data_IF_342355356472
#
_entry.id   IF_342355356472
#
_cell.length_a   1.000
_cell.length_b   1.000
_cell.length_c   1.000
_cell.angle_alpha   90.00
_cell.angle_beta   90.00
_cell.angle_gamma   90.00
#
_symmetry.space_group_name_H-M   'P 1'
#
loop_
_entity.id
_entity.type
_entity.pdbx_description
1 polymer ?
#
# COMPACT_ATOMS: atom_id res chain seq x y z
N UNK A 1 32.28 4.22 35.65
CA UNK A 1 32.07 2.81 36.13
C UNK A 1 31.43 1.73 34.72
N UNK A 2 32.38 1.30 33.98
CA UNK A 2 31.65 0.57 32.91
C UNK A 2 31.61 -0.78 32.77
N UNK A 3 30.93 -1.14 32.82
CA UNK A 3 30.30 -2.78 32.88
C UNK A 3 30.80 -3.31 31.93
N UNK A 4 31.43 -4.03 31.34
CA UNK A 4 32.33 -4.97 30.42
C UNK A 4 31.11 -6.29 30.85
N UNK A 5 30.64 -6.89 29.29
CA UNK A 5 30.00 -7.60 29.86
C UNK A 5 31.05 -8.96 29.14
N UNK A 6 30.95 -10.21 29.47
CA UNK A 6 31.70 -11.43 29.24
C UNK A 6 31.42 -11.98 27.90
N UNK A 7 32.36 -12.48 27.32
CA UNK A 7 32.11 -12.75 26.20
C UNK A 7 31.92 -14.26 25.68
N UNK A 8 30.94 -14.80 24.91
CA UNK A 8 30.50 -15.98 24.46
C UNK A 8 29.83 -17.10 24.86
N UNK A 9 28.55 -16.73 24.81
CA UNK A 9 27.29 -17.53 25.31
C UNK A 9 26.55 -17.36 23.99
N UNK A 10 26.09 -18.34 23.54
CA UNK A 10 25.17 -18.47 22.40
C UNK A 10 23.79 -18.05 23.17
N UNK A 11 22.71 -17.18 22.97
CA UNK A 11 21.28 -16.63 23.56
C UNK A 11 20.85 -18.26 23.35
N UNK A 12 20.38 -19.51 23.07
CA UNK A 12 20.26 -20.72 23.01
C UNK A 12 20.73 -21.55 24.10
N UNK A 13 21.67 -21.03 24.55
CA UNK A 13 22.34 -21.90 26.24
C UNK A 13 21.58 -21.44 27.35
N UNK A 14 21.50 -20.28 27.82
CA UNK A 14 21.16 -19.37 28.88
C UNK A 14 19.79 -19.36 29.25
N UNK A 15 18.59 -20.17 28.07
CA UNK A 15 17.42 -19.96 28.55
C UNK A 15 17.59 -21.86 29.56
N UNK A 16 18.41 -22.49 29.06
CA UNK A 16 18.17 -23.92 29.67
C UNK A 16 18.88 -23.69 31.00
N UNK A 17 19.65 -22.45 31.68
CA UNK A 17 20.07 -22.23 33.00
C UNK A 17 19.11 -22.22 34.10
N UNK A 18 18.30 -21.22 33.47
CA UNK A 18 17.81 -21.02 34.42
C UNK A 18 16.25 -20.88 33.80
N UNK A 19 15.10 -22.14 34.24
CA UNK A 19 13.98 -22.54 33.75
C UNK A 19 12.98 -21.37 34.11
N UNK A 20 13.12 -20.69 33.08
CA UNK A 20 11.90 -19.63 32.67
C UNK A 20 10.94 -20.31 31.71
N UNK A 21 10.38 -21.77 32.67
CA UNK A 21 8.41 -22.12 31.97
C UNK A 21 8.17 -20.51 31.08
N UNK A 22 7.60 -21.02 29.71
CA UNK A 22 7.73 -20.45 28.97
C UNK A 22 5.73 -20.37 28.65
N UNK A 23 5.35 -20.58 30.22
CA UNK A 23 4.00 -20.96 30.44
C UNK A 23 3.02 -19.89 31.68
N UNK A 24 4.19 -18.72 31.63
CA UNK A 24 3.92 -17.54 32.37
C UNK A 24 2.70 -16.64 31.80
N UNK A 25 1.90 -15.85 32.36
CA UNK A 25 1.29 -14.51 32.10
C UNK A 25 1.98 -13.90 31.75
N UNK A 26 1.57 -12.82 30.64
CA UNK A 26 1.97 -11.92 29.95
C UNK A 26 2.86 -10.89 31.07
N UNK A 27 2.63 -10.85 32.41
CA UNK A 27 3.06 -10.22 33.32
C UNK A 27 4.52 -10.42 33.97
N UNK A 28 4.36 -11.70 34.10
CA UNK A 28 5.35 -12.47 34.49
C UNK A 28 6.95 -12.30 33.79
N UNK A 29 6.47 -12.62 32.25
CA UNK A 29 7.03 -12.73 31.46
C UNK A 29 8.02 -11.37 30.98
N UNK A 30 7.10 -9.97 30.90
CA UNK A 30 7.78 -8.85 31.33
C UNK A 30 8.99 -8.47 32.31
N UNK A 31 8.14 -8.93 33.90
CA UNK A 31 8.80 -8.59 34.81
C UNK A 31 10.48 -9.51 34.35
N UNK A 32 10.29 -10.69 33.89
CA UNK A 32 11.43 -11.49 33.58
C UNK A 32 12.48 -10.92 33.14
N UNK A 33 12.10 -10.54 31.62
CA UNK A 33 12.56 -9.48 30.65
C UNK A 33 13.18 -8.54 31.23
N UNK A 34 12.45 -7.34 32.02
CA UNK A 34 12.57 -6.39 32.29
C UNK A 34 14.17 -6.60 33.84
N UNK A 35 14.19 -7.76 34.41
CA UNK A 35 15.30 -8.19 35.36
C UNK A 35 16.38 -8.58 34.41
N UNK A 36 15.70 -9.61 32.98
CA UNK A 36 17.39 -9.77 32.51
C UNK A 36 17.91 -8.45 32.01
N UNK A 37 17.65 -7.90 31.61
CA UNK A 37 18.20 -6.42 31.00
C UNK A 37 18.13 -5.57 31.96
N UNK A 38 18.09 -5.18 33.14
CA UNK A 38 18.45 -3.80 34.25
C UNK A 38 17.30 -3.06 33.45
N UNK A 39 16.19 -2.93 33.31
CA UNK A 39 15.18 -2.57 33.13
C UNK A 39 14.33 -2.26 34.17
N UNK A 40 14.27 -1.33 35.09
CA UNK A 40 13.16 -0.85 36.01
C UNK A 40 11.73 -0.84 36.24
N UNK A 41 10.62 -1.77 35.79
CA UNK A 41 9.67 -1.66 35.72
C UNK A 41 8.66 -0.37 36.45
N UNK A 42 9.34 -0.20 37.89
CA UNK A 42 8.65 0.39 38.29
C UNK A 42 9.03 2.14 38.10
N UNK A 43 9.88 2.34 37.58
CA UNK A 43 10.18 3.68 36.72
C UNK A 43 9.33 3.77 35.88
N UNK A 44 7.65 4.28 35.69
CA UNK A 44 7.07 4.33 34.40
C UNK A 44 7.72 5.67 34.09
N UNK A 45 7.98 5.41 32.55
CA UNK A 45 8.71 6.46 31.91
C UNK A 45 8.15 7.61 31.64
N UNK A 46 8.62 8.65 32.45
CA UNK A 46 8.06 9.93 31.90
C UNK A 46 8.26 10.01 30.97
N UNK A 47 7.79 9.71 29.85
CA UNK A 47 7.39 10.32 28.58
C UNK A 47 6.76 11.87 28.64
N UNK A 48 8.05 12.62 28.71
CA UNK A 48 8.09 13.86 28.77
C UNK A 48 7.38 13.86 27.21
N UNK A 49 5.77 13.94 26.88
CA UNK A 49 5.15 14.29 25.86
C UNK A 49 6.10 15.54 24.95
N UNK A 50 7.32 15.03 24.18
CA UNK A 50 7.68 15.96 23.17
C UNK A 50 6.35 16.18 22.09
N UNK A 51 5.51 17.65 22.86
CA UNK A 51 5.11 18.33 21.93
C UNK A 51 4.90 18.40 20.26
N UNK A 52 5.15 17.18 19.66
CA UNK A 52 5.32 17.28 18.09
C UNK A 52 4.54 18.58 17.81
N UNK A 53 4.65 19.59 17.42
CA UNK A 53 3.78 20.48 17.15
C UNK A 53 3.33 20.24 15.82
N UNK A 54 1.67 20.33 16.51
CA UNK A 54 0.51 19.68 15.51
C UNK A 54 0.66 21.02 14.00
N UNK A 55 1.17 19.58 13.10
CA UNK A 55 1.30 20.66 11.63
C UNK A 55 0.23 21.14 11.46
N UNK A 56 0.04 22.36 11.52
CA UNK A 56 -1.02 23.41 11.56
C UNK A 56 -1.58 23.46 9.65
N UNK A 57 -3.09 23.39 9.93
CA UNK A 57 -3.64 23.38 8.27
C UNK A 57 -2.68 24.39 7.67
N UNK A 58 -2.57 25.19 8.42
CA UNK A 58 -1.48 26.18 7.47
C UNK A 58 -0.35 26.05 6.88
N UNK A 59 0.45 24.63 7.77
CA UNK A 59 1.67 24.48 7.09
C UNK A 59 1.38 23.70 5.98
N UNK A 60 0.46 22.82 5.96
CA UNK A 60 0.23 22.39 4.72
C UNK A 60 -0.49 22.47 3.66
N UNK A 61 -1.08 24.00 3.79
CA UNK A 61 -1.41 24.75 2.70
C UNK A 61 -0.33 25.12 2.38
N UNK A 62 0.50 25.55 3.13
CA UNK A 62 2.22 25.89 2.35
C UNK A 62 2.81 25.34 1.69
N UNK A 63 2.70 23.82 2.59
CA UNK A 63 3.59 22.82 1.49
C UNK A 63 3.31 22.72 0.39
N UNK A 64 2.07 22.25 0.04
CA UNK A 64 1.06 22.66 -1.13
C UNK A 64 1.20 23.20 -2.44
N UNK A 65 1.15 24.61 -1.67
CA UNK A 65 1.65 25.87 -2.59
C UNK A 65 2.91 25.70 -3.25
N UNK A 66 4.14 25.40 -2.24
CA UNK A 66 5.41 25.55 -2.62
C UNK A 66 5.58 24.39 -4.10
N UNK A 67 4.70 22.96 -4.06
CA UNK A 67 4.96 21.51 -4.51
C UNK A 67 4.30 22.39 -5.94
N UNK A 68 2.77 22.97 -5.48
CA UNK A 68 2.40 23.62 -7.26
C UNK A 68 3.22 24.76 -7.71
N UNK A 69 3.87 25.80 -7.19
CA UNK A 69 4.52 26.70 -7.68
C UNK A 69 5.77 25.91 -8.72
N UNK A 70 6.44 24.64 -7.58
CA UNK A 70 7.46 24.02 -8.41
C UNK A 70 6.76 23.20 -9.73
N UNK A 71 5.84 22.63 -9.59
CA UNK A 71 5.13 22.05 -10.75
C UNK A 71 5.30 23.01 -11.98
N UNK A 72 4.67 24.52 -11.85
CA UNK A 72 4.86 25.53 -12.73
C UNK A 72 6.16 25.80 -13.18
N UNK A 73 7.14 25.91 -12.47
CA UNK A 73 8.62 26.20 -12.82
C UNK A 73 9.01 25.38 -13.84
N UNK A 74 8.57 23.91 -13.15
CA UNK A 74 9.32 22.57 -13.90
C UNK A 74 8.57 22.71 -15.55
N UNK A 75 7.21 23.10 -15.46
CA UNK A 75 6.39 23.08 -16.97
C UNK A 75 7.39 24.19 -17.92
N UNK A 76 7.39 25.35 -16.89
CA UNK A 76 7.91 26.92 -18.05
C UNK A 76 9.57 26.72 -18.23
N UNK A 77 10.13 25.49 -17.65
CA UNK A 77 11.55 25.27 -17.86
C UNK A 77 11.49 24.39 -18.60
N UNK A 78 10.58 23.37 -19.06
CA UNK A 78 10.72 22.56 -20.46
C UNK A 78 10.39 23.28 -21.46
N UNK A 79 9.16 23.99 -21.51
CA UNK A 79 8.84 24.92 -22.39
C UNK A 79 10.30 25.81 -22.88
N UNK A 80 11.14 26.82 -22.23
CA UNK A 80 12.04 27.19 -22.51
C UNK A 80 13.05 26.35 -22.98
N UNK A 81 13.29 24.99 -23.29
CA UNK A 81 14.06 24.13 -23.23
C UNK A 81 15.34 24.36 -22.17
N UNK A 82 15.11 24.32 -21.02
CA UNK A 82 15.99 24.96 -19.54
C UNK A 82 15.92 23.44 -19.16
N UNK A 83 16.74 22.92 -18.54
CA UNK A 83 17.46 21.63 -17.25
C UNK A 83 16.48 22.46 -16.01
N UNK A 84 15.48 21.46 -15.44
CA UNK A 84 14.89 22.08 -14.24
C UNK A 84 15.86 21.44 -12.95
N UNK A 85 16.35 22.55 -11.93
CA UNK A 85 16.65 22.62 -11.13
C UNK A 85 16.55 22.72 -9.70
N UNK A 86 16.33 21.89 -8.91
CA UNK A 86 15.20 21.38 -7.81
C UNK A 86 15.94 22.31 -6.82
N UNK A 87 17.48 22.70 -6.72
CA UNK A 87 18.12 23.61 -5.71
C UNK A 87 18.67 24.57 -6.60
N UNK A 88 18.06 25.77 -6.26
CA UNK A 88 18.93 27.15 -6.99
C UNK A 88 20.44 26.99 -6.96
N UNK A 89 21.37 27.30 -8.41
CA UNK A 89 22.26 27.56 -8.52
C UNK A 89 22.57 28.65 -7.13
N UNK A 90 23.19 28.07 -6.27
CA UNK A 90 24.07 29.32 -5.04
C UNK A 90 25.16 30.19 -5.89
N UNK A 91 24.88 31.60 -6.49
CA UNK A 91 25.80 32.27 -7.06
C UNK A 91 27.14 31.94 -6.60
N UNK A 92 28.31 30.95 -6.97
CA UNK A 92 29.47 30.68 -6.91
C UNK A 92 29.93 32.19 -6.00
N UNK A 93 30.15 33.08 -6.12
CA UNK A 93 30.22 34.45 -5.83
C UNK A 93 30.09 34.69 -4.33
N UNK A 94 29.23 33.48 -3.83
CA UNK A 94 28.83 33.82 -2.26
C UNK A 94 29.26 32.40 -1.63
N UNK A 95 29.70 31.60 -2.11
CA UNK A 95 30.27 30.32 -1.30
C UNK A 95 31.34 30.63 -0.59
N UNK A 96 31.94 31.12 0.67
CA UNK A 96 33.37 31.26 1.08
C UNK A 96 34.21 29.94 0.96
N UNK A 97 35.37 30.49 0.22
CA UNK A 97 36.62 29.50 -0.19
C UNK A 97 37.14 29.15 0.95
N UNK A 98 36.26 28.97 2.13
CA UNK A 98 36.48 27.84 3.38
C UNK A 98 36.96 26.46 2.80
N UNK A 99 37.78 26.56 2.32
CA UNK A 99 38.52 25.11 2.37
C UNK A 99 38.11 24.07 3.22
N UNK A 100 37.47 23.42 3.07
CA UNK A 100 37.16 22.23 4.06
C UNK A 100 38.43 21.29 4.97
N UNK A 101 39.62 21.50 4.59
CA UNK A 101 40.88 21.51 4.61
C UNK A 101 41.64 21.60 6.01
N UNK A 102 40.55 23.27 6.31
CA UNK A 102 40.90 23.83 7.43
C UNK A 102 40.18 23.28 8.72
N UNK A 103 39.51 22.26 8.51
CA UNK A 103 38.31 22.16 9.88
C UNK A 103 38.90 21.25 10.57
N UNK A 104 39.28 20.49 9.37
CA UNK A 104 40.06 19.07 9.99
C UNK A 104 41.63 18.68 9.56
N UNK A 105 42.51 19.14 10.38
CA UNK A 105 43.91 18.47 9.71
C UNK A 105 43.63 17.00 10.41
N UNK A 106 44.28 16.47 9.63
CA UNK A 106 45.14 14.97 9.47
C UNK A 106 43.89 14.15 8.37
N UNK A 107 43.10 14.13 8.09
CA UNK A 107 42.30 13.01 6.82
C UNK A 107 42.65 13.44 5.59
N UNK A 108 43.60 12.47 5.26
CA UNK A 108 44.21 12.47 3.85
C UNK A 108 43.16 11.41 2.94
N UNK A 109 41.99 11.92 2.00
CA UNK A 109 41.10 11.18 1.41
C UNK A 109 41.91 11.27 0.05
N UNK A 110 41.90 9.96 0.10
CA UNK A 110 42.62 9.50 -1.35
C UNK A 110 42.20 10.12 -3.11
N UNK A 111 43.07 10.60 -3.47
CA UNK A 111 42.82 11.18 -4.68
C UNK A 111 41.54 10.35 -5.95
N UNK A 112 40.28 11.30 -5.50
CA UNK A 112 39.66 10.80 -7.01
C UNK A 112 39.81 12.06 -8.03
N UNK A 113 40.95 11.28 -8.78
CA UNK A 113 40.99 12.03 -10.07
C UNK A 113 40.03 12.29 -10.90
N UNK A 114 39.19 13.46 -10.50
CA UNK A 114 38.07 13.54 -11.84
C UNK A 114 38.75 13.95 -13.52
N UNK A 115 39.16 12.51 -13.96
CA UNK A 115 39.40 12.30 -15.75
C UNK A 115 38.52 13.12 -16.47
N UNK A 116 38.58 14.32 -17.27
CA UNK A 116 38.18 15.33 -18.03
C UNK A 116 37.93 14.13 -19.50
N UNK A 117 36.60 13.85 -19.78
CA UNK A 117 36.54 12.64 -20.87
C UNK A 117 35.18 12.89 -21.74
N UNK A 118 35.64 13.74 -22.77
CA UNK A 118 34.13 13.38 -23.53
C UNK A 118 33.01 13.78 -23.57
N UNK A 119 32.88 15.30 -24.11
CA UNK A 119 32.17 16.06 -25.21
C UNK A 119 31.87 15.29 -26.24
N UNK A 120 31.44 14.59 -26.59
CA UNK A 120 30.07 14.54 -28.15
C UNK A 120 29.63 13.07 -28.18
N UNK A 121 28.42 13.32 -27.58
CA UNK A 121 27.26 12.38 -27.90
C UNK A 121 25.84 13.20 -28.02
N UNK A 122 25.74 14.31 -28.60
CA UNK A 122 24.47 14.37 -28.76
C UNK A 122 24.01 14.03 -30.10
N UNK A 123 23.34 12.86 -30.06
CA UNK A 123 22.66 12.40 -31.01
C UNK A 123 21.36 10.97 -30.44
N UNK A 124 20.15 10.81 -30.07
CA UNK A 124 19.05 10.18 -30.06
C UNK A 124 18.12 10.40 -28.94
N UNK A 125 17.31 11.43 -29.13
CA UNK A 125 16.06 11.16 -28.63
C UNK A 125 14.85 10.14 -28.70
N UNK A 126 14.70 9.46 -27.74
CA UNK A 126 13.74 8.31 -28.24
C UNK A 126 12.79 8.77 -28.21
N UNK A 127 11.65 8.46 -29.25
CA UNK A 127 10.01 9.40 -29.24
C UNK A 127 9.73 8.74 -27.97
N UNK A 128 8.56 10.02 -27.56
CA UNK A 128 7.33 9.59 -26.84
C UNK A 128 6.74 8.34 -26.54
N UNK A 129 6.89 7.57 -25.07
CA UNK A 129 5.53 6.17 -24.99
C UNK A 129 4.40 6.55 -25.57
N UNK A 130 3.87 6.33 -26.85
CA UNK A 130 2.74 5.84 -27.52
C UNK A 130 1.89 4.85 -26.61
N UNK A 131 1.15 5.35 -25.34
CA UNK A 131 0.00 4.76 -24.57
C UNK A 131 0.11 3.46 -25.30
N UNK A 132 -0.07 2.40 -25.92
CA UNK A 132 -1.02 1.58 -26.33
C UNK A 132 -2.06 1.27 -25.33
N UNK A 133 -3.24 1.88 -26.02
CA UNK A 133 -4.79 1.09 -25.89
C UNK A 133 -4.50 -0.55 -25.81
N UNK A 134 -5.25 -1.19 -24.72
CA UNK A 134 -5.21 -3.02 -24.88
C UNK A 134 -6.57 -2.99 -25.93
N UNK A 135 -5.94 -3.47 -26.81
CA UNK A 135 -6.95 -3.66 -27.95
C UNK A 135 -7.61 -4.95 -27.38
N UNK A 136 -8.44 -5.84 -26.82
CA UNK A 136 -9.23 -6.77 -26.02
C UNK A 136 -9.47 -7.71 -27.55
N UNK A 137 -8.31 -8.47 -27.69
CA UNK A 137 -8.69 -9.78 -29.26
C UNK A 137 -9.09 -10.90 -27.80
N UNK A 138 -10.21 -10.87 -27.68
CA UNK A 138 -10.79 -11.92 -26.93
C UNK A 138 -10.93 -13.52 -28.20
N UNK A 139 -10.15 -14.01 -28.21
CA UNK A 139 -9.61 -15.42 -29.15
C UNK A 139 -10.94 -15.86 -28.48
N UNK A 140 -11.67 -16.91 -29.14
CA UNK A 140 -12.47 -18.15 -29.56
C UNK A 140 -11.90 -18.78 -29.32
N UNK A 141 -11.78 -19.70 -28.21
CA UNK A 141 -11.47 -21.19 -27.48
C UNK A 141 -12.22 -21.76 -28.42
N UNK A 142 -12.28 -22.57 -29.50
CA UNK A 142 -13.26 -23.54 -30.52
C UNK A 142 -12.34 -24.82 -29.46
N UNK A 143 -13.12 -25.56 -29.17
CA UNK A 143 -12.98 -27.13 -28.61
C UNK A 143 -12.32 -28.03 -29.63
N UNK A 144 -11.06 -28.80 -28.70
CA UNK A 144 -11.21 -30.22 -29.13
C UNK A 144 -10.25 -30.80 -28.10
N UNK A 145 -10.72 -32.25 -27.73
CA UNK A 145 -10.38 -33.34 -27.08
C UNK A 145 -9.23 -34.03 -28.11
N UNK A 146 -8.22 -34.09 -27.07
CA UNK A 146 -6.89 -35.20 -27.28
C UNK A 146 -6.10 -35.59 -25.76
N UNK A 147 -6.10 -36.92 -26.13
CA UNK A 147 -5.49 -37.52 -25.07
C UNK A 147 -4.05 -37.53 -24.90
N UNK A 148 -3.35 -38.30 -23.83
CA UNK A 148 -2.45 -39.17 -24.13
C UNK A 148 -0.97 -38.25 -23.95
N UNK A 149 0.35 -39.12 -23.50
CA UNK A 149 0.46 -39.33 -21.74
C UNK A 149 1.83 -39.25 -21.54
N UNK A 150 2.28 -38.79 -20.05
CA UNK A 150 3.47 -38.46 -19.08
C UNK A 150 4.52 -39.34 -20.40
N UNK A 151 6.26 -39.20 -20.32
CA UNK A 151 7.10 -40.20 -20.01
C UNK A 151 8.12 -39.72 -18.75
N UNK A 152 8.63 -40.86 -18.32
CA UNK A 152 9.33 -40.61 -16.92
C UNK A 152 10.83 -40.32 -17.73
N UNK A 153 11.94 -39.48 -17.38
CA UNK A 153 13.16 -40.28 -17.05
C UNK A 153 13.81 -38.84 -16.15
N UNK A 154 14.23 -39.22 -15.00
CA UNK A 154 15.64 -40.35 -14.88
C UNK A 154 16.84 -39.20 -15.86
N UNK A 155 17.51 -39.07 -14.48
CA UNK A 155 19.36 -38.88 -14.17
C UNK A 155 20.12 -37.72 -14.93
N UNK A 156 20.50 -37.41 -13.97
CA UNK A 156 22.27 -37.37 -13.97
C UNK A 156 22.63 -36.83 -13.16
N UNK A 157 23.94 -37.33 -12.42
CA UNK A 157 24.82 -37.02 -11.50
C UNK A 157 25.63 -36.72 -12.22
N UNK A 158 26.47 -35.23 -11.85
CA UNK A 158 28.19 -35.10 -12.65
C UNK A 158 28.72 -33.99 -10.89
N UNK A 159 29.47 -35.02 -10.50
CA UNK A 159 30.60 -34.42 -9.91
C UNK A 159 31.51 -33.60 -10.66
N UNK A 160 32.05 -32.98 -10.07
CA UNK A 160 33.70 -32.50 -10.89
C UNK A 160 34.65 -32.09 -9.27
N UNK A 161 35.26 -32.75 -8.99
CA UNK A 161 36.80 -32.36 -8.20
C UNK A 161 37.31 -31.63 -8.87
N UNK A 162 37.55 -30.76 -8.71
CA UNK A 162 38.93 -29.71 -9.17
C UNK A 162 39.71 -29.05 -7.75
N UNK A 163 40.43 -29.21 -7.07
CA UNK A 163 41.38 -28.68 -6.18
C UNK A 163 42.75 -28.11 -7.34
N UNK A 164 42.95 -27.03 -6.24
CA UNK A 164 44.30 -25.77 -6.35
C UNK A 164 44.31 -25.09 -5.25
N UNK A 165 45.26 -25.05 -4.35
CA UNK A 165 45.96 -23.86 -3.62
C UNK A 165 46.98 -23.93 -4.27
N UNK A 166 47.68 -22.57 -4.17
CA UNK A 166 47.49 -21.43 -3.21
C UNK A 166 48.03 -19.87 -3.20
N UNK A 167 48.60 -19.55 -1.48
CA UNK A 167 48.88 -18.18 -1.63
C UNK A 167 48.62 -17.30 -1.19
N UNK A 168 49.11 -17.14 0.36
CA UNK A 168 49.08 -16.14 1.92
C UNK A 168 49.30 -14.55 0.97
N UNK A 169 48.72 -13.73 1.21
CA UNK A 169 48.59 -12.26 0.97
C UNK A 169 48.39 -11.51 2.50
N UNK A 170 49.08 -10.63 3.09
CA UNK A 170 48.67 -10.33 4.64
C UNK A 170 47.32 -9.46 4.26
N UNK A 171 46.31 -9.48 4.64
CA UNK A 171 45.10 -8.92 5.15
C UNK A 171 45.48 -7.77 6.15
N UNK A 172 45.00 -6.76 5.80
CA UNK A 172 45.27 -5.86 6.70
C UNK A 172 44.30 -5.67 7.98
N UNK A 173 44.44 -5.26 9.26
CA UNK A 173 43.85 -5.59 10.42
C UNK A 173 42.01 -4.15 9.69
N UNK A 174 41.02 -4.80 9.95
CA UNK A 174 39.99 -4.07 9.59
C UNK A 174 39.82 -2.70 11.20
N UNK A 175 40.24 -2.06 10.82
CA UNK A 175 40.06 -0.59 11.88
C UNK A 175 38.07 -0.75 11.88
N UNK A 176 38.37 -1.08 13.09
CA UNK A 176 36.62 -1.30 13.99
C UNK A 176 36.11 -0.09 14.33
N UNK A 177 35.74 0.71 13.04
CA UNK A 177 35.03 1.80 12.93
C UNK A 177 33.73 1.78 14.16
N UNK A 178 33.35 2.67 15.21
CA UNK A 178 32.37 2.33 15.97
C UNK A 178 30.81 2.00 15.43
N UNK A 179 30.31 0.94 15.79
CA UNK A 179 29.19 0.52 15.18
C UNK A 179 27.96 1.61 15.57
N UNK A 180 27.83 2.47 14.18
CA UNK A 180 26.44 3.02 14.49
C UNK A 180 25.06 2.97 14.87
N UNK A 181 25.06 1.18 15.18
CA UNK A 181 23.94 0.14 15.75
C UNK A 181 22.86 0.76 15.93
N UNK A 182 22.91 1.62 17.05
CA UNK A 182 22.36 1.85 17.36
C UNK A 182 21.16 3.24 17.55
N UNK A 183 21.31 3.80 16.71
CA UNK A 183 20.23 4.82 16.34
C UNK A 183 19.45 4.05 15.12
N UNK A 184 19.72 2.88 14.52
CA UNK A 184 18.96 1.83 13.64
C UNK A 184 17.65 1.55 14.17
N UNK A 185 17.80 0.98 15.31
CA UNK A 185 16.66 0.26 16.31
C UNK A 185 15.83 1.37 16.75
N UNK A 186 15.72 2.53 16.83
CA UNK A 186 14.89 3.36 17.46
C UNK A 186 13.85 3.65 16.17
N UNK A 187 14.50 4.16 14.90
CA UNK A 187 13.43 3.69 13.72
C UNK A 187 12.39 2.87 13.56
N UNK A 188 13.49 1.54 13.76
CA UNK A 188 12.04 0.44 13.40
C UNK A 188 11.57 0.19 14.72
N UNK A 189 11.11 0.56 15.68
CA UNK A 189 10.35 0.38 16.32
C UNK A 189 9.06 1.71 16.37
N UNK A 190 9.57 3.07 15.81
CA UNK A 190 8.62 3.80 15.85
C UNK A 190 7.49 3.49 14.40
N UNK A 191 8.13 2.68 13.33
CA UNK A 191 7.17 2.25 12.49
C UNK A 191 6.64 1.07 12.43
N UNK A 192 6.84 0.23 13.80
CA UNK A 192 5.82 -0.99 13.62
C UNK A 192 4.38 -0.50 14.28
N UNK A 193 4.76 0.80 15.75
CA UNK A 193 3.65 1.31 16.17
C UNK A 193 2.43 2.18 15.05
N UNK A 194 2.95 2.59 14.40
CA UNK A 194 2.49 3.54 13.12
C UNK A 194 1.68 2.54 12.49
N UNK A 195 2.31 1.12 12.00
CA UNK A 195 1.54 0.25 11.38
C UNK A 195 0.46 -0.25 12.26
N UNK A 196 0.43 -0.53 13.64
CA UNK A 196 -0.92 -1.05 14.49
C UNK A 196 -1.68 0.30 14.54
N UNK A 197 -1.40 0.98 14.69
CA UNK A 197 -2.24 2.21 14.41
C UNK A 197 -3.23 2.20 12.66
N UNK A 198 -2.47 2.10 11.57
CA UNK A 198 -3.37 2.00 10.32
C UNK A 198 -3.90 0.83 10.21
N UNK A 199 -3.12 -0.83 11.11
CA UNK A 199 -4.36 -1.58 10.91
C UNK A 199 -5.36 -1.52 11.39
N UNK A 200 -5.46 -0.96 13.24
CA UNK A 200 -6.74 -0.65 14.08
C UNK A 200 -7.27 0.45 12.98
N UNK A 201 -6.90 1.72 12.81
CA UNK A 201 -8.23 2.31 12.24
C UNK A 201 -8.98 1.39 10.58
N UNK A 202 -7.95 0.35 9.44
CA UNK A 202 -8.59 -0.23 8.90
C UNK A 202 -9.85 -1.15 9.76
N UNK A 203 -9.94 -1.77 10.49
CA UNK A 203 -10.59 -2.78 11.09
C UNK A 203 -12.09 -1.65 11.67
N UNK A 204 -12.10 -0.34 12.56
CA UNK A 204 -12.68 0.55 12.75
C UNK A 204 -13.65 1.34 11.95
N UNK A 205 -13.34 1.38 10.31
CA UNK A 205 -13.67 2.35 9.52
C UNK A 205 -14.85 1.48 9.08
N UNK A 206 -15.89 1.16 9.01
CA UNK A 206 -17.01 0.86 8.68
C UNK A 206 -17.78 1.87 7.88
N UNK A 207 -17.64 3.37 7.96
CA UNK A 207 -18.48 4.47 6.90
C UNK A 207 -17.99 4.22 5.34
N UNK A 208 -18.17 4.68 4.87
CA UNK A 208 -18.39 4.76 3.02
C UNK A 208 -17.15 5.80 2.55
N UNK A 209 -17.78 6.74 3.27
CA UNK A 209 -16.69 7.90 3.25
C UNK A 209 -15.06 7.86 3.84
N UNK A 210 -15.48 7.28 4.93
CA UNK A 210 -13.96 6.66 5.66
C UNK A 210 -12.97 5.93 5.08
N UNK A 211 -13.79 5.08 4.01
CA UNK A 211 -12.68 3.73 3.73
C UNK A 211 -12.59 4.58 2.06
N UNK A 212 -13.26 5.57 1.69
CA UNK A 212 -12.69 6.27 0.36
C UNK A 212 -10.91 7.32 0.92
N UNK A 213 -11.45 7.76 1.92
CA UNK A 213 -10.42 8.14 2.63
C UNK A 213 -9.19 7.48 2.56
N UNK A 214 -9.38 6.56 3.48
CA UNK A 214 -8.42 5.52 3.89
C UNK A 214 -7.53 5.20 2.43
N UNK A 215 -8.06 5.03 1.20
CA UNK A 215 -7.34 4.61 0.25
C UNK A 215 -6.83 5.61 -0.58
N UNK A 216 -7.26 6.74 -0.68
CA UNK A 216 -6.92 8.03 -1.01
C UNK A 216 -5.48 8.63 -0.27
N UNK A 217 -5.83 8.60 1.12
CA UNK A 217 -4.17 8.72 1.76
C UNK A 217 -3.27 7.35 1.67
N UNK A 218 -3.59 6.57 0.60
CA UNK A 218 -2.36 5.64 0.77
C UNK A 218 -2.14 4.47 1.45
N UNK A 219 -2.96 4.65 2.65
CA UNK A 219 -3.24 3.32 4.04
C UNK A 219 -3.04 2.08 3.25
N UNK A 220 -4.71 1.66 2.55
CA UNK A 220 -4.71 0.37 2.04
C UNK A 220 -3.48 0.05 1.03
N UNK A 221 -2.93 0.72 0.36
CA UNK A 221 -1.74 0.72 -0.62
C UNK A 221 -0.43 0.50 0.27
N UNK A 222 0.14 0.83 1.27
CA UNK A 222 0.88 0.48 2.31
C UNK A 222 0.95 -0.27 3.09
N UNK A 223 -0.54 -1.18 3.17
CA UNK A 223 -1.01 -2.19 3.59
C UNK A 223 -0.73 -3.21 2.52
N UNK A 224 -0.79 -3.21 1.68
CA UNK A 224 -0.59 -4.13 0.14
C UNK A 224 0.97 -3.86 0.24
N UNK A 225 2.04 -3.06 0.19
CA UNK A 225 3.20 -3.08 -0.18
C UNK A 225 3.89 -3.62 1.09
N UNK A 226 3.86 -3.86 2.00
CA UNK A 226 3.74 -4.43 2.91
C UNK A 226 3.71 -6.33 3.70
N UNK A 227 2.45 -6.40 3.65
CA UNK A 227 1.77 -7.53 3.61
C UNK A 227 1.58 -8.56 2.55
N UNK A 228 1.23 -7.51 1.71
CA UNK A 228 0.67 -8.35 0.01
C UNK A 228 2.02 -9.01 -0.60
N UNK A 229 1.41 -9.85 -1.45
CA UNK A 229 2.45 -10.03 -2.61
C UNK A 229 3.88 -9.32 -3.08
N UNK A 230 4.60 -9.26 -3.12
CA UNK A 230 5.56 -8.48 -3.66
C UNK A 230 5.51 -8.36 -5.19
N UNK A 231 5.76 -9.31 -5.92
CA UNK A 231 5.25 -9.14 -7.18
C UNK A 231 3.72 -8.93 -7.72
N UNK A 232 2.92 -8.23 -8.64
CA UNK A 232 1.57 -7.76 -9.00
C UNK A 232 1.93 -9.30 -9.56
N UNK A 233 0.51 -10.37 -9.55
CA UNK A 233 0.00 -11.16 -10.27
C UNK A 233 0.61 -12.46 -10.04
N UNK A 234 1.44 -12.64 -8.67
CA UNK A 234 2.05 -13.63 -8.48
C UNK A 234 0.96 -14.06 -7.01
N UNK A 235 0.77 -15.43 -7.10
CA UNK A 235 -0.12 -16.28 -6.13
C UNK A 235 1.20 -16.47 -5.19
N UNK A 236 1.36 -15.67 -3.94
CA UNK A 236 1.84 -16.37 -2.86
C UNK A 236 2.08 -15.10 -1.71
N UNK A 237 2.41 -15.49 -0.20
CA UNK A 237 2.00 -15.12 0.40
C UNK A 237 3.50 -14.09 0.54
N UNK A 238 3.45 -13.20 0.63
CA UNK A 238 5.03 -12.47 1.19
C UNK A 238 5.25 -12.46 2.74
N UNK A 239 3.84 -12.32 3.30
CA UNK A 239 3.58 -12.09 4.92
C UNK A 239 2.94 -13.20 5.14
N UNK A 240 3.08 -14.53 6.56
CA UNK A 240 1.99 -15.08 6.98
C UNK A 240 0.59 -14.46 7.16
N UNK A 241 0.81 -13.12 7.56
CA UNK A 241 -0.94 -12.57 8.19
C UNK A 241 -1.38 -11.50 6.64
N UNK A 242 -1.03 -11.87 5.95
CA UNK A 242 -1.91 -11.46 4.58
C UNK A 242 -3.27 -12.05 3.93
N UNK A 243 -3.33 -13.18 4.93
CA UNK A 243 -4.93 -13.64 4.52
C UNK A 243 -5.54 -13.11 5.31
N UNK A 244 -5.66 -12.38 6.63
CA UNK A 244 -5.99 -11.45 7.69
C UNK A 244 -6.55 -10.17 7.03
N UNK A 245 -5.57 -9.70 5.97
CA UNK A 245 -6.11 -8.29 5.24
C UNK A 245 -6.30 -8.13 4.16
N UNK A 246 -6.10 -9.32 3.12
CA UNK A 246 -5.80 -9.53 2.10
C UNK A 246 -7.93 -9.26 1.34
N UNK A 247 -8.57 -9.89 2.24
CA UNK A 247 -10.13 -9.31 1.67
C UNK A 247 -10.80 -8.16 2.40
N UNK A 248 -10.15 -7.46 3.38
CA UNK A 248 -10.24 -6.17 3.61
C UNK A 248 -10.02 -4.95 2.55
N UNK A 249 -8.78 -5.68 2.43
CA UNK A 249 -7.33 -4.21 1.31
C UNK A 249 -8.55 -4.54 -0.02
N UNK A 250 -8.90 -6.23 -0.85
CA UNK A 250 -9.72 -6.65 -1.55
C UNK A 250 -11.23 -5.50 -1.75
N UNK A 251 -11.81 -5.67 -0.62
CA UNK A 251 -13.10 -4.84 -0.75
C UNK A 251 -13.35 -3.87 -0.98
N UNK A 252 -11.76 -3.23 -0.25
CA UNK A 252 -11.77 -1.56 -0.44
C UNK A 252 -11.50 -0.81 -1.65
N UNK A 253 -10.57 -1.58 -2.36
CA UNK A 253 -10.50 -1.59 -3.60
C UNK A 253 -11.22 -1.48 -4.52
N UNK A 254 -12.13 -2.69 -4.44
CA UNK A 254 -13.06 -2.70 -5.02
C UNK A 254 -14.18 -1.41 -5.13
N UNK A 255 -13.98 -1.21 -3.88
CA UNK A 255 -15.23 -0.07 -4.11
C UNK A 255 -14.62 1.26 -4.42
N UNK A 256 -13.06 1.53 -4.34
CA UNK A 256 -12.47 2.78 -5.04
C UNK A 256 -12.65 2.28 -7.02
N UNK A 257 -12.33 1.26 -6.94
CA UNK A 257 -13.04 1.04 -8.29
C UNK A 257 -13.79 0.91 -9.26
N UNK A 258 -15.06 1.08 -8.29
CA UNK A 258 -16.45 1.80 -8.54
C UNK A 258 -16.27 2.77 -8.92
N UNK A 259 -15.91 3.56 -7.44
CA UNK A 259 -15.63 5.19 -7.53
C UNK A 259 -15.53 5.91 -9.21
N UNK A 260 -13.80 5.01 -9.41
CA UNK A 260 -13.04 5.40 -10.46
C UNK A 260 -13.90 5.11 -12.04
N UNK A 261 -14.27 3.94 -12.05
CA UNK A 261 -14.97 3.25 -13.67
C UNK A 261 -16.25 3.96 -13.34
N UNK A 262 -17.08 3.75 -12.54
CA UNK A 262 -18.61 3.87 -13.00
C UNK A 262 -19.16 5.52 -12.48
N UNK A 263 -18.27 5.86 -11.49
CA UNK A 263 -18.42 7.42 -11.41
C UNK A 263 -17.43 8.46 -12.01
N UNK A 264 -16.90 7.67 -12.60
CA UNK A 264 -15.35 8.57 -13.29
C UNK A 264 -14.59 9.53 -12.42
N UNK A 265 -14.66 9.36 -10.80
CA UNK A 265 -14.06 10.15 -9.47
C UNK A 265 -15.02 10.95 -9.31
N UNK A 266 -16.08 10.89 -9.46
CA UNK A 266 -17.12 12.36 -8.80
C UNK A 266 -17.68 11.81 -8.00
N UNK A 267 -16.78 12.11 -6.36
CA UNK A 267 -17.39 11.51 -5.15
C UNK A 267 -19.00 12.03 -4.71
N UNK A 268 -19.06 13.35 -5.08
CA UNK A 268 -20.42 13.84 -4.64
C UNK A 268 -21.41 12.57 -5.27
N UNK A 269 -22.06 12.48 -6.79
CA UNK A 269 -22.26 12.02 -7.11
C UNK A 269 -22.63 10.03 -6.61
N UNK A 270 -21.53 9.76 -6.49
CA UNK A 270 -20.90 8.15 -5.70
C UNK A 270 -21.55 7.97 -4.78
N UNK A 271 -21.43 9.51 -3.24
CA UNK A 271 -22.03 9.51 -2.23
C UNK A 271 -23.77 9.56 -2.33
N UNK A 272 -24.47 10.42 -3.41
CA UNK A 272 -25.72 11.06 -3.21
C UNK A 272 -25.87 9.26 -3.98
N UNK A 273 -25.63 9.10 -4.93
CA UNK A 273 -26.30 7.00 -5.14
C UNK A 273 -26.49 6.37 -4.23
N UNK A 274 -25.63 6.79 -3.06
CA UNK A 274 -25.43 5.52 -1.70
C UNK A 274 -26.32 6.08 -0.72
N UNK A 275 -26.38 7.38 -0.67
CA UNK A 275 -27.25 7.64 0.52
C UNK A 275 -28.80 6.86 0.71
N UNK A 276 -29.70 6.55 1.60
CA UNK A 276 -30.22 5.78 1.91
C UNK A 276 -31.27 6.79 2.62
N UNK A 277 -32.52 7.09 2.16
CA UNK A 277 -33.22 7.82 2.85
C UNK A 277 -33.49 7.78 4.57
N UNK A 278 -33.67 8.36 5.16
CA UNK A 278 -33.67 8.54 6.68
C UNK A 278 -34.90 7.22 6.74
N UNK A 279 -34.55 6.67 7.77
CA UNK A 279 -35.62 5.34 8.09
C UNK A 279 -37.00 6.18 8.56
N UNK A 280 -37.76 5.93 7.71
CA UNK A 280 -39.25 6.95 8.20
C UNK A 280 -39.66 6.51 10.06
N UNK A 281 -39.53 5.72 10.62
CA UNK A 281 -40.40 5.52 11.94
C UNK A 281 -39.64 4.54 13.35
N UNK A 282 -37.85 4.16 12.60
CA UNK A 282 -37.82 3.43 13.84
C UNK A 282 -38.30 4.36 15.47
N UNK A 283 -38.66 4.24 16.00
CA UNK A 283 -39.30 4.49 17.35
C UNK A 283 -37.61 4.61 18.16
N UNK A 284 -37.72 6.35 18.08
CA UNK A 284 -36.48 6.35 18.32
C UNK A 284 -35.70 5.76 19.58
N UNK A 285 -35.04 5.29 19.78
CA UNK A 285 -35.19 4.90 21.48
C UNK A 285 -34.70 6.33 22.24
N UNK A 286 -35.46 6.29 23.43
CA UNK A 286 -35.68 7.99 23.74
C UNK A 286 -34.69 8.53 24.69
N UNK A 287 -33.20 9.07 23.96
CA UNK A 287 -32.12 9.37 25.11
C UNK A 287 -31.00 9.84 23.86
N UNK A 288 -31.39 9.81 22.74
CA UNK A 288 -30.74 10.11 21.81
C UNK A 288 -30.69 11.37 20.83
N UNK A 289 -29.59 12.61 21.41
CA UNK A 289 -29.75 14.08 21.13
C UNK A 289 -30.33 14.12 19.73
N UNK A 290 -31.08 14.76 19.57
CA UNK A 290 -31.40 15.55 17.61
C UNK A 290 -30.11 15.83 17.00
N UNK A 291 -28.82 16.40 17.64
CA UNK A 291 -28.02 16.75 17.18
C UNK A 291 -26.89 16.22 16.52
N UNK A 292 -26.95 15.01 17.44
CA UNK A 292 -25.52 14.01 17.05
C UNK A 292 -26.26 12.84 15.82
N UNK A 293 -26.93 13.20 15.37
CA UNK A 293 -27.43 12.32 13.74
C UNK A 293 -26.36 12.76 12.81
N UNK A 294 -25.64 11.68 12.21
CA UNK A 294 -25.08 12.36 10.78
C UNK A 294 -26.26 12.56 9.86
N UNK A 295 -25.96 14.16 9.22
CA UNK A 295 -26.58 14.35 7.89
C UNK A 295 -27.14 13.21 7.00
N UNK A 296 -26.20 12.01 6.84
CA UNK A 296 -26.41 11.85 5.58
C UNK A 296 -26.45 9.94 6.05
N UNK A 297 -26.99 9.33 5.91
CA UNK A 297 -27.02 7.70 6.52
C UNK A 297 -26.47 6.96 4.57
N UNK A 298 -25.49 6.68 4.86
CA UNK A 298 -25.00 5.84 3.27
C UNK A 298 -25.32 4.21 3.39
N UNK A 299 -25.54 3.70 2.57
CA UNK A 299 -25.52 2.40 2.78
C UNK A 299 -24.14 1.87 3.29
N UNK A 300 -24.13 1.08 4.15
CA UNK A 300 -23.03 -0.20 4.76
C UNK A 300 -22.30 -0.46 3.14
N UNK A 301 -20.78 0.15 3.49
CA UNK A 301 -19.81 -0.35 2.17
C UNK A 301 -19.60 -1.63 2.29
N UNK A 302 -19.81 -3.13 3.24
CA UNK A 302 -20.10 -4.06 2.75
C UNK A 302 -21.14 -4.68 2.01
N UNK A 303 -22.29 -3.78 2.36
CA UNK A 303 -23.31 -4.34 1.16
C UNK A 303 -23.19 -3.61 0.01
N UNK A 304 -22.45 -2.31 0.12
CA UNK A 304 -22.10 -2.14 -1.77
C UNK A 304 -21.25 -3.35 -2.18
N UNK A 305 -20.19 -3.79 -1.28
CA UNK A 305 -19.22 -4.81 -2.41
C UNK A 305 -20.03 -6.15 -2.93
N UNK A 306 -20.96 -6.09 -1.68
CA UNK A 306 -21.48 -7.70 -1.93
C UNK A 306 -22.23 -7.63 -2.79
N UNK A 307 -22.97 -6.45 -3.33
CA UNK A 307 -23.84 -6.35 -4.12
C UNK A 307 -23.35 -6.39 -5.75
N UNK A 308 -22.23 -5.72 -5.81
CA UNK A 308 -21.10 -5.39 -7.23
C UNK A 308 -21.47 -7.21 -8.20
N UNK A 309 -21.34 -8.03 -7.79
CA UNK A 309 -21.19 -9.08 -8.79
C UNK A 309 -23.14 -9.44 -9.16
N UNK A 310 -23.63 -8.97 -8.41
CA UNK A 310 -25.37 -9.27 -8.29
C UNK A 310 -25.76 -8.24 -9.78
N UNK A 311 -25.28 -7.11 -9.56
CA UNK A 311 -25.08 -5.78 -10.68
C UNK A 311 -24.97 -5.62 -11.85
N UNK A 312 -23.54 -6.83 -12.07
CA UNK A 312 -22.68 -7.51 -13.02
C UNK A 312 -23.73 -8.18 -14.25
N UNK A 313 -23.80 -9.15 -13.05
CA UNK A 313 -24.60 -10.58 -13.22
C UNK A 313 -26.35 -9.86 -13.95
N UNK A 314 -26.78 -9.03 -13.55
CA UNK A 314 -28.28 -8.19 -13.83
C UNK A 314 -28.05 -7.56 -15.24
N UNK A 315 -27.17 -6.48 -15.39
CA UNK A 315 -26.69 -6.16 -16.74
C UNK A 315 -26.10 -6.89 -17.44
N UNK A 316 -25.66 -8.32 -17.34
CA UNK A 316 -25.16 -8.94 -18.35
C UNK A 316 -26.95 -9.44 -19.31
N UNK A 317 -27.36 -9.96 -18.15
CA UNK A 317 -28.73 -10.30 -18.58
C UNK A 317 -29.67 -9.45 -19.05
N UNK A 318 -29.72 -7.98 -18.76
CA UNK A 318 -29.72 -7.05 -19.67
C UNK A 318 -29.88 -6.57 -20.83
N UNK A 319 -28.57 -7.18 -20.76
CA UNK A 319 -27.93 -6.64 -22.16
C UNK A 319 -28.65 -7.24 -23.36
N UNK A 320 -29.17 -9.27 -22.57
CA UNK A 320 -29.23 -10.19 -23.83
C UNK A 320 -30.96 -9.69 -24.27
N UNK A 321 -31.31 -8.99 -23.75
CA UNK A 321 -33.01 -8.77 -24.02
C UNK A 321 -33.20 -8.04 -25.60
N UNK A 322 -33.82 -8.77 -26.13
CA UNK A 322 -34.59 -8.42 -27.89
C UNK A 322 -34.32 -7.36 -27.93
N UNK A 323 -34.47 -6.24 -27.30
CA UNK A 323 -34.69 -4.81 -27.15
C UNK A 323 -33.56 -4.01 -27.65
N UNK A 324 -32.11 -4.77 -27.14
CA UNK A 324 -30.81 -4.71 -27.38
C UNK A 324 -29.98 -5.17 -28.43
N UNK A 325 -30.51 -6.16 -28.75
CA UNK A 325 -30.67 -6.89 -30.22
C UNK A 325 -30.11 -5.94 -31.15
N UNK A 326 -29.94 -6.37 -32.35
CA UNK A 326 -29.59 -5.65 -33.38
C UNK A 326 -30.30 -7.04 -34.87
N UNK A 327 -30.73 -6.74 -36.01
CA UNK A 327 -31.25 -7.56 -36.71
C UNK A 327 -30.84 -9.19 -36.57
N UNK A 328 -29.20 -9.17 -36.54
CA UNK A 328 -28.81 -9.92 -36.59
C UNK A 328 -28.97 -10.75 -34.76
N UNK A 329 -29.09 -10.40 -34.18
CA UNK A 329 -28.87 -10.89 -32.94
C UNK A 329 -27.89 -10.58 -31.85
N UNK A 330 -27.09 -10.07 -32.31
CA UNK A 330 -26.06 -9.71 -31.32
C UNK A 330 -26.06 -8.53 -30.86
N UNK A 331 -25.83 -7.76 -29.74
CA UNK A 331 -26.32 -6.99 -28.65
C UNK A 331 -25.63 -5.44 -29.78
N UNK A 332 -26.23 -4.47 -29.59
CA UNK A 332 -25.92 -3.54 -30.24
C UNK A 332 -26.36 -2.35 -29.13
N UNK A 333 -24.63 -1.80 -29.08
CA UNK A 333 -24.18 -0.53 -28.23
C UNK A 333 -24.95 0.76 -28.44
N UNK A 334 -25.00 0.98 -29.55
CA UNK A 334 -26.02 1.53 -30.41
C UNK A 334 -27.10 1.99 -29.82
N UNK A 335 -27.90 0.81 -30.18
CA UNK A 335 -29.39 0.75 -28.86
C UNK A 335 -29.66 0.59 -27.85
N UNK A 336 -28.33 0.14 -27.10
CA UNK A 336 -28.02 0.43 -25.35
C UNK A 336 -28.01 1.72 -25.43
N UNK A 337 -26.14 2.20 -25.89
CA UNK A 337 -26.99 4.05 -25.66
C UNK A 337 -28.08 4.91 -25.65
N UNK A 338 -28.70 4.31 -26.75
CA UNK A 338 -29.70 4.86 -27.08
C UNK A 338 -30.86 5.34 -25.37
N UNK A 339 -31.17 3.90 -25.03
CA UNK A 339 -31.78 4.02 -23.50
C UNK A 339 -30.85 4.65 -22.27
N UNK A 340 -29.87 3.79 -22.50
CA UNK A 340 -28.87 4.39 -21.07
C UNK A 340 -27.66 5.24 -21.00
N UNK A 341 -27.85 6.12 -22.30
CA UNK A 341 -26.37 7.30 -22.38
C UNK A 341 -26.55 8.36 -21.07
N UNK A 342 -25.71 8.56 -20.73
CA UNK A 342 -25.11 9.22 -19.56
C UNK A 342 -25.74 8.34 -18.33
N UNK A 343 -25.61 7.21 -18.24
CA UNK A 343 -26.01 6.57 -17.04
C UNK A 343 -25.14 5.73 -16.68
N UNK A 344 -24.37 5.25 -15.55
CA UNK A 344 -23.45 3.95 -15.23
C UNK A 344 -24.33 2.29 -14.67
N UNK A 345 -23.30 2.08 -14.94
CA UNK A 345 -23.86 0.60 -14.69
C UNK A 345 -24.52 0.37 -13.55
N UNK A 346 -24.50 1.24 -11.92
CA UNK A 346 -25.16 1.14 -11.02
C UNK A 346 -26.84 1.94 -11.27
N UNK A 347 -26.68 2.65 -11.98
CA UNK A 347 -27.63 3.83 -12.54
C UNK A 347 -28.21 3.03 -13.27
N UNK A 348 -28.34 2.21 -13.92
CA UNK A 348 -29.08 1.18 -14.86
C UNK A 348 -29.59 0.00 -13.73
N UNK A 349 -28.35 -0.10 -13.50
CA UNK A 349 -29.10 -1.38 -12.05
C UNK A 349 -30.48 -1.24 -11.44
N UNK A 350 -30.28 0.57 -10.84
CA UNK A 350 -31.30 0.79 -9.90
C UNK A 350 -32.74 1.21 -10.75
N UNK A 351 -32.76 1.18 -11.90
CA UNK A 351 -33.69 1.77 -12.69
C UNK A 351 -34.06 0.41 -13.52
N UNK A 352 -33.81 -0.67 -13.64
CA UNK A 352 -34.26 -1.92 -14.46
C UNK A 352 -35.03 -2.58 -13.05
N UNK A 353 -35.07 -1.76 -11.54
CA UNK A 353 -35.58 -2.34 -10.51
C UNK A 353 -35.00 -3.82 -9.92
N UNK A 354 -34.10 -3.95 -10.01
CA UNK A 354 -33.03 -4.78 -9.97
C UNK A 354 -32.26 -5.11 -8.56
N UNK A 355 -32.15 -3.64 -8.13
CA UNK A 355 -31.13 -3.47 -7.07
C UNK A 355 -31.60 -4.03 -6.25
N UNK A 356 -30.60 -4.72 -5.15
CA UNK A 356 -30.48 -5.47 -4.35
C UNK A 356 -29.56 -5.53 -3.16
N UNK A 357 -29.97 -5.06 -1.79
CA UNK A 357 -28.42 -5.48 -1.02
C UNK A 357 -28.64 -6.34 0.29
N UNK A 358 -28.38 -7.49 -0.22
CA UNK A 358 -29.06 -8.84 0.34
C UNK A 358 -27.46 -8.72 1.52
N UNK A 359 -28.20 -8.88 2.71
CA UNK A 359 -26.99 -9.48 4.37
C UNK A 359 -27.29 -10.59 3.95
N UNK A 360 -26.23 -11.64 3.11
CA UNK A 360 -26.35 -13.25 2.95
C UNK A 360 -26.83 -13.99 4.11
N UNK A 361 -26.11 -13.39 5.42
CA UNK A 361 -26.62 -14.00 6.45
C UNK A 361 -27.97 -14.72 6.64
N UNK A 362 -28.92 -13.25 6.22
CA UNK A 362 -30.32 -14.46 6.39
C UNK A 362 -30.67 -15.11 5.78
N UNK A 363 -30.44 -15.84 4.30
CA UNK A 363 -30.57 -16.40 3.19
C UNK A 363 -30.35 -18.10 4.06
N UNK A 364 -29.43 -18.21 4.69
CA UNK A 364 -28.86 -19.28 5.55
C UNK A 364 -30.12 -20.43 6.43
N UNK A 365 -30.76 -19.37 6.76
CA UNK A 365 -31.59 -19.66 8.08
C UNK A 365 -32.87 -20.13 7.15
N UNK A 366 -33.55 -19.46 6.43
CA UNK A 366 -34.91 -19.58 5.48
C UNK A 366 -34.19 -21.06 4.78
N UNK A 367 -33.36 -21.34 4.77
CA UNK A 367 -33.48 -22.53 3.62
C UNK A 367 -32.71 -23.81 4.71
N UNK A 368 -32.88 -23.71 5.81
CA UNK A 368 -32.62 -24.64 6.74
C UNK A 368 -33.94 -25.08 7.67
N UNK A 369 -34.99 -23.82 7.39
CA UNK A 369 -36.26 -23.95 8.29
C UNK A 369 -37.31 -24.55 6.97
#
# INVERSE_FOLDING_TARGET
>A
MVLVPPDGLNASSLIAAKGAELNGTVETLRSSLAAYYGFDLTVNPRVETINVPTVDESIRDRQWADLVSLGIEWKDSIKAGKQFKLVPEVPEALVPKTSIQSILPGIELPGIELGAANQESIARIPSSPQWHQPECHRQSNSSHLASSPAPAAMNSVAQVMHSHIPSHLPVPSPTLSPSTSAAAGLREVGILDDISTVIAGLERCEGLRQVIEQIESGDVQAIRDRYGPSEPGRRGTADPSWPKYSNLVSKRERIHRVLMQDFAGNKKRFFNYFTVPPPATKKRKRGADASDLPTEYFRSFRLIVEAIPWREADIVAERQKAEYLDNEGVFSDVKWGQVWDGKNSWEIWREIGKERYQNTKKKVEDINS
#
